data_IF_348995453040
#
_entry.id   IF_348995453040
#
_cell.length_a   1.000
_cell.length_b   1.000
_cell.length_c   1.000
_cell.angle_alpha   90.00
_cell.angle_beta   90.00
_cell.angle_gamma   90.00
#
_symmetry.space_group_name_H-M   'P 1'
#
loop_
_entity.id
_entity.type
_entity.pdbx_description
1 polymer ?
#
# COMPACT_ATOMS: atom_id res chain seq x y z
N UNK A 1 -63.56 -29.66 -24.24
CA UNK A 1 -63.63 -28.43 -23.73
C UNK A 1 -62.10 -28.33 -22.42
N UNK A 2 -61.97 -29.72 -21.58
CA UNK A 2 -61.30 -30.01 -19.98
C UNK A 2 -59.72 -30.25 -21.06
N UNK A 3 -59.72 -31.27 -21.81
CA UNK A 3 -58.17 -31.33 -22.66
C UNK A 3 -57.75 -30.16 -23.35
N UNK A 4 -58.54 -29.19 -23.73
CA UNK A 4 -57.71 -27.57 -24.66
C UNK A 4 -57.78 -27.06 -23.34
N UNK A 5 -58.06 -26.65 -22.01
CA UNK A 5 -57.75 -26.29 -21.04
C UNK A 5 -56.83 -26.54 -20.54
N UNK A 6 -56.65 -27.89 -20.32
CA UNK A 6 -55.13 -28.61 -19.71
C UNK A 6 -53.83 -28.28 -21.07
N UNK A 7 -54.26 -28.32 -22.20
CA UNK A 7 -53.05 -28.07 -23.06
C UNK A 7 -52.51 -26.66 -22.99
N UNK A 8 -53.90 -25.91 -23.06
CA UNK A 8 -53.06 -24.43 -22.51
C UNK A 8 -51.95 -24.00 -21.64
N UNK A 9 -52.84 -24.54 -20.42
CA UNK A 9 -52.38 -24.53 -19.04
C UNK A 9 -50.73 -24.77 -19.32
N UNK A 10 -50.40 -26.13 -19.85
CA UNK A 10 -49.27 -27.07 -20.14
C UNK A 10 -48.75 -25.65 -20.83
N UNK A 11 -49.21 -25.63 -22.10
CA UNK A 11 -48.69 -24.50 -23.08
C UNK A 11 -47.70 -23.13 -22.28
N UNK A 12 -48.50 -22.84 -21.65
CA UNK A 12 -48.17 -21.10 -20.64
C UNK A 12 -47.41 -21.74 -19.90
N UNK A 13 -47.18 -23.00 -19.00
CA UNK A 13 -46.42 -22.89 -18.09
C UNK A 13 -45.05 -23.20 -18.83
N UNK A 14 -44.84 -23.71 -19.60
CA UNK A 14 -43.81 -24.14 -20.25
C UNK A 14 -43.11 -23.12 -20.87
N UNK A 15 -44.08 -22.17 -21.77
CA UNK A 15 -43.74 -20.94 -22.30
C UNK A 15 -42.91 -19.70 -21.04
N UNK A 16 -44.18 -19.93 -19.72
CA UNK A 16 -43.41 -19.23 -18.25
C UNK A 16 -41.82 -19.38 -17.95
N UNK A 17 -41.87 -20.38 -17.70
CA UNK A 17 -40.37 -21.26 -17.66
C UNK A 17 -39.46 -21.13 -18.87
N UNK A 18 -39.48 -20.99 -19.32
CA UNK A 18 -38.55 -20.78 -20.63
C UNK A 18 -38.41 -19.00 -20.73
N UNK A 19 -39.25 -17.99 -20.62
CA UNK A 19 -38.80 -17.04 -20.17
C UNK A 19 -38.08 -16.52 -19.01
N UNK A 20 -38.63 -17.06 -17.61
CA UNK A 20 -37.97 -17.44 -16.41
C UNK A 20 -36.35 -17.29 -16.38
N UNK A 21 -36.24 -18.92 -17.44
CA UNK A 21 -34.84 -18.90 -17.59
C UNK A 21 -33.48 -18.29 -18.43
N UNK A 22 -34.53 -17.63 -19.47
CA UNK A 22 -34.26 -16.50 -20.49
C UNK A 22 -33.68 -15.14 -19.62
N UNK A 23 -34.61 -14.35 -18.67
CA UNK A 23 -34.13 -13.44 -18.43
C UNK A 23 -32.92 -13.98 -17.07
N UNK A 24 -33.10 -15.13 -16.09
CA UNK A 24 -31.64 -15.39 -15.55
C UNK A 24 -30.44 -15.33 -16.50
N UNK A 25 -30.87 -16.18 -17.80
CA UNK A 25 -29.28 -16.03 -18.45
C UNK A 25 -29.04 -14.72 -18.56
N UNK A 26 -29.82 -13.72 -19.15
CA UNK A 26 -29.68 -12.31 -19.72
C UNK A 26 -29.07 -11.77 -18.58
N UNK A 27 -29.35 -12.08 -17.41
CA UNK A 27 -28.61 -10.80 -15.78
C UNK A 27 -27.48 -11.81 -15.42
N UNK A 28 -27.61 -13.41 -16.09
CA UNK A 28 -26.30 -13.87 -15.62
C UNK A 28 -25.12 -12.92 -16.60
N UNK A 29 -25.06 -13.28 -17.83
CA UNK A 29 -24.09 -12.55 -19.01
C UNK A 29 -24.03 -10.92 -18.57
N UNK A 30 -25.47 -10.11 -18.50
CA UNK A 30 -25.00 -9.01 -18.27
C UNK A 30 -23.77 -8.74 -17.00
N UNK A 31 -24.26 -8.98 -15.90
CA UNK A 31 -23.15 -10.00 -14.60
C UNK A 31 -21.93 -9.77 -14.88
N UNK A 32 -21.48 -10.96 -15.86
CA UNK A 32 -20.13 -11.59 -16.23
C UNK A 32 -19.38 -10.28 -17.35
N UNK A 33 -20.47 -9.30 -17.80
CA UNK A 33 -19.68 -8.33 -18.65
C UNK A 33 -19.62 -7.60 -18.05
N UNK A 34 -20.38 -6.59 -16.73
CA UNK A 34 -20.35 -5.71 -15.88
C UNK A 34 -18.77 -5.87 -14.92
N UNK A 35 -18.89 -7.00 -14.70
CA UNK A 35 -17.40 -7.55 -13.84
C UNK A 35 -16.08 -7.16 -15.18
N UNK A 36 -15.90 -7.92 -16.23
CA UNK A 36 -15.13 -7.33 -16.90
C UNK A 36 -14.57 -6.09 -17.05
N UNK A 37 -16.10 -5.67 -17.70
CA UNK A 37 -15.47 -4.20 -17.71
C UNK A 37 -14.86 -3.42 -16.93
N UNK A 38 -15.51 -3.66 -15.50
CA UNK A 38 -15.44 -2.91 -14.43
C UNK A 38 -13.77 -3.08 -14.20
N UNK A 39 -13.27 -4.70 -14.14
CA UNK A 39 -12.09 -4.52 -14.45
C UNK A 39 -11.10 -3.70 -14.98
N UNK A 40 -11.61 -4.09 -16.34
CA UNK A 40 -10.66 -3.49 -17.64
C UNK A 40 -10.24 -1.82 -17.15
N UNK A 41 -11.67 -1.31 -16.58
CA UNK A 41 -11.62 0.13 -16.37
C UNK A 41 -10.44 0.16 -15.23
N UNK A 42 -10.79 -0.02 -14.03
CA UNK A 42 -9.75 -0.36 -13.12
C UNK A 42 -8.47 -0.64 -13.70
N UNK A 43 -8.30 -1.12 -14.39
CA UNK A 43 -6.57 -1.61 -15.00
C UNK A 43 -6.08 -0.43 -15.81
N UNK A 44 -7.28 0.14 -16.42
CA UNK A 44 -7.09 1.33 -17.05
C UNK A 44 -6.54 2.78 -16.62
N UNK A 45 -7.14 2.96 -15.12
CA UNK A 45 -7.28 3.68 -14.45
C UNK A 45 -5.47 3.42 -13.89
N UNK A 46 -5.17 2.44 -13.33
CA UNK A 46 -3.81 2.31 -13.41
C UNK A 46 -2.80 2.69 -14.33
N UNK A 47 -2.78 2.63 -15.87
CA UNK A 47 -2.55 2.95 -16.45
C UNK A 47 -2.22 4.38 -16.73
N UNK A 48 -3.76 5.18 -16.61
CA UNK A 48 -3.40 6.66 -16.24
C UNK A 48 -2.77 6.99 -15.08
N UNK A 49 -2.98 6.45 -13.91
CA UNK A 49 -1.73 7.06 -12.58
C UNK A 49 -0.18 6.73 -13.70
N UNK A 50 0.13 6.24 -14.20
CA UNK A 50 1.03 6.02 -14.52
C UNK A 50 1.59 7.14 -15.09
N UNK A 51 1.00 7.80 -16.25
CA UNK A 51 0.62 8.80 -16.78
C UNK A 51 1.00 10.33 -15.85
N UNK A 52 -0.03 10.18 -15.00
CA UNK A 52 0.22 11.01 -13.68
C UNK A 52 1.41 11.20 -13.05
N UNK A 53 1.60 10.24 -13.06
CA UNK A 53 3.47 10.17 -12.16
C UNK A 53 4.61 10.26 -13.13
N UNK A 54 4.29 9.63 -14.42
CA UNK A 54 5.40 10.38 -15.20
C UNK A 54 5.17 12.06 -15.43
N UNK A 55 3.96 12.87 -15.74
CA UNK A 55 3.93 13.99 -16.23
C UNK A 55 4.34 14.79 -14.59
N UNK A 56 4.08 14.55 -13.38
CA UNK A 56 4.32 14.83 -12.41
C UNK A 56 6.04 14.80 -11.84
N UNK A 57 7.27 14.16 -12.11
CA UNK A 57 8.38 14.23 -12.27
C UNK A 57 8.76 15.55 -11.91
N UNK A 58 8.83 15.84 -10.93
CA UNK A 58 9.14 17.21 -10.43
C UNK A 58 10.51 17.96 -10.99
N UNK A 59 10.69 18.74 -11.40
CA UNK A 59 12.20 19.64 -12.17
C UNK A 59 13.28 19.93 -11.20
N UNK A 60 12.69 19.83 -9.99
CA UNK A 60 13.51 20.15 -8.63
C UNK A 60 13.60 18.50 -8.02
N UNK A 61 13.46 17.25 -7.88
CA UNK A 61 13.42 16.34 -7.14
C UNK A 61 13.05 16.43 -6.12
N UNK A 62 11.90 17.34 -5.66
CA UNK A 62 10.98 17.73 -4.36
C UNK A 62 9.88 17.12 -4.41
N UNK A 63 9.18 15.79 -3.83
CA UNK A 63 8.00 15.44 -4.09
C UNK A 63 7.31 15.76 -2.88
N UNK A 64 6.11 16.54 -3.05
CA UNK A 64 5.11 16.61 -1.62
C UNK A 64 3.86 16.74 -1.93
N UNK A 65 3.18 16.76 -0.79
CA UNK A 65 1.77 16.35 -1.32
C UNK A 65 0.68 17.71 -1.90
N UNK A 66 1.55 18.79 -2.06
CA UNK A 66 0.87 20.06 -2.80
C UNK A 66 0.87 19.98 -4.27
N UNK A 67 1.61 18.68 -5.25
CA UNK A 67 1.39 18.19 -6.26
C UNK A 67 0.84 17.35 -6.99
N UNK A 68 -0.11 17.57 -8.58
CA UNK A 68 -1.06 16.99 -9.07
C UNK A 68 -1.01 15.47 -8.52
N UNK A 69 0.05 14.94 -8.27
CA UNK A 69 -0.35 13.45 -8.01
C UNK A 69 -0.87 13.28 -6.86
N UNK A 70 -0.74 13.54 -5.61
CA UNK A 70 -1.53 13.91 -4.62
C UNK A 70 -3.12 14.03 -4.99
N UNK A 71 -3.81 14.22 -5.28
CA UNK A 71 -5.04 14.97 -5.51
C UNK A 71 -6.33 13.44 -5.17
N UNK A 72 -6.74 13.20 -4.62
CA UNK A 72 -7.71 12.43 -4.73
C UNK A 72 -9.01 12.82 -6.10
N UNK A 73 -9.10 11.65 -6.54
CA UNK A 73 -9.93 11.67 -7.54
C UNK A 73 -11.56 11.09 -6.69
N UNK A 74 -12.09 12.14 -6.76
CA UNK A 74 -13.61 11.21 -6.42
C UNK A 74 -14.03 10.49 -7.47
N UNK A 75 -15.09 9.56 -7.27
CA UNK A 75 -16.01 8.85 -7.90
C UNK A 75 -16.70 9.31 -9.26
N UNK A 76 -15.70 9.67 -10.27
CA UNK A 76 -16.03 10.66 -11.57
C UNK A 76 -16.82 9.58 -12.66
N UNK A 77 -18.44 9.71 -12.93
CA UNK A 77 -19.41 9.62 -13.67
C UNK A 77 -18.78 8.83 -14.68
N UNK A 78 -18.81 8.11 -15.22
CA UNK A 78 -18.59 7.67 -16.73
C UNK A 78 -19.97 6.50 -17.59
N UNK A 79 -19.91 6.22 -18.84
CA UNK A 79 -20.95 5.59 -19.48
C UNK A 79 -21.15 4.48 -18.53
N UNK A 80 -22.59 3.93 -17.97
CA UNK A 80 -23.12 2.64 -17.08
C UNK A 80 -22.28 3.07 -15.74
N UNK A 81 -21.74 3.80 -15.03
CA UNK A 81 -20.81 3.61 -14.03
C UNK A 81 -19.67 4.91 -13.84
N UNK A 82 -18.59 4.38 -12.52
CA UNK A 82 -18.07 5.62 -12.26
C UNK A 82 -16.93 5.09 -11.85
N UNK A 83 -15.64 5.97 -11.95
CA UNK A 83 -14.27 5.30 -12.26
C UNK A 83 -13.49 6.68 -11.04
N UNK A 84 -12.72 5.97 -9.79
CA UNK A 84 -12.22 7.12 -8.99
C UNK A 84 -11.06 6.75 -8.10
N UNK A 85 -9.97 7.00 -7.76
CA UNK A 85 -9.19 6.88 -6.85
C UNK A 85 -7.91 7.80 -6.90
N UNK A 86 -6.92 7.07 -5.78
CA UNK A 86 -5.80 7.93 -5.27
C UNK A 86 -4.10 7.38 -5.38
N UNK A 87 -3.66 8.17 -5.40
CA UNK A 87 -2.26 7.76 -5.43
C UNK A 87 -1.51 8.29 -4.24
N UNK A 88 -0.78 7.17 -3.17
CA UNK A 88 -0.12 7.37 -2.07
C UNK A 88 1.78 7.66 -2.59
N UNK A 89 2.59 8.40 -1.54
CA UNK A 89 3.54 8.16 -1.82
C UNK A 89 4.20 6.95 -0.89
N UNK A 90 4.78 5.87 -1.17
CA UNK A 90 4.90 4.90 -0.67
C UNK A 90 6.02 5.31 0.60
N UNK A 91 7.16 5.83 -0.16
CA UNK A 91 7.92 6.74 0.88
C UNK A 91 8.12 7.29 1.51
N UNK A 92 6.79 7.33 2.41
CA UNK A 92 6.00 8.27 3.49
C UNK A 92 6.04 7.26 4.29
N UNK A 93 6.48 6.03 4.17
CA UNK A 93 6.05 5.08 5.09
C UNK A 93 7.90 4.65 5.70
N UNK A 94 7.88 3.80 6.48
CA UNK A 94 8.83 3.02 7.04
C UNK A 94 8.63 1.72 6.23
N UNK A 95 10.11 1.61 4.97
CA UNK A 95 9.95 0.34 4.25
C UNK A 95 10.85 -0.93 4.84
N UNK A 96 9.83 -1.49 5.58
CA UNK A 96 10.53 -3.06 6.46
C UNK A 96 11.83 -3.60 5.57
N UNK A 97 11.70 -3.35 4.11
CA UNK A 97 12.63 -4.58 3.33
C UNK A 97 14.15 -3.70 3.38
N UNK A 98 14.53 -2.20 3.88
CA UNK A 98 15.47 -2.24 4.87
C UNK A 98 16.16 -3.19 5.68
N UNK A 99 15.07 -3.86 6.48
CA UNK A 99 15.97 -4.52 7.54
C UNK A 99 16.73 -5.70 6.63
N UNK A 100 16.41 -6.21 5.50
CA UNK A 100 17.02 -7.12 4.73
C UNK A 100 18.57 -7.30 4.70
N UNK A 101 19.03 -6.13 4.75
CA UNK A 101 20.35 -6.01 4.69
C UNK A 101 21.09 -5.70 5.86
N UNK A 102 22.87 -5.49 6.21
CA UNK A 102 23.37 -4.99 7.10
C UNK A 102 23.95 -3.39 7.49
N UNK A 103 22.88 -2.90 6.24
CA UNK A 103 23.80 -1.11 6.32
C UNK A 103 23.36 -0.24 7.31
N UNK A 104 23.97 0.96 7.41
CA UNK A 104 23.52 1.54 8.07
C UNK A 104 22.23 2.11 7.92
N UNK A 105 21.24 1.82 6.81
CA UNK A 105 19.85 2.60 6.88
C UNK A 105 19.54 1.00 7.17
N UNK A 106 19.49 0.19 7.36
CA UNK A 106 18.79 -0.95 8.21
C UNK A 106 18.80 -0.73 9.96
N UNK A 107 20.09 -0.19 10.05
CA UNK A 107 20.09 0.05 11.95
C UNK A 107 18.97 1.25 11.71
N UNK A 108 18.86 1.98 11.44
CA UNK A 108 18.18 3.38 11.47
C UNK A 108 16.50 2.42 11.15
N UNK A 109 16.43 1.89 10.04
CA UNK A 109 15.02 1.60 10.54
C UNK A 109 14.52 0.58 11.36
N UNK A 110 15.63 -0.33 11.92
CA UNK A 110 15.23 -0.60 12.96
C UNK A 110 14.81 -0.01 14.19
N UNK A 111 15.75 1.07 14.05
CA UNK A 111 15.21 1.18 15.74
C UNK A 111 14.75 2.85 15.09
N UNK A 112 14.13 3.02 14.24
CA UNK A 112 12.74 3.68 13.87
C UNK A 112 11.23 2.67 14.35
N UNK A 113 11.66 1.69 13.67
CA UNK A 113 10.41 0.97 13.45
C UNK A 113 10.40 0.36 15.23
N UNK A 114 11.20 0.05 16.27
CA UNK A 114 10.75 0.22 17.69
C UNK A 114 10.20 1.70 18.22
N UNK A 115 10.90 2.57 17.95
CA UNK A 115 10.36 4.07 18.53
C UNK A 115 8.18 3.55 18.03
N UNK A 116 8.51 3.43 16.73
CA UNK A 116 6.66 3.51 16.27
C UNK A 116 6.34 2.17 16.92
N UNK A 117 6.80 0.99 16.84
CA UNK A 117 6.06 0.15 17.99
C UNK A 117 5.85 0.30 19.44
N UNK A 118 6.54 0.84 19.90
CA UNK A 118 6.50 1.18 21.11
C UNK A 118 4.95 2.23 21.37
N UNK A 119 4.90 3.62 20.40
CA UNK A 119 3.99 4.27 20.51
C UNK A 119 2.93 3.85 20.17
N UNK A 120 3.05 3.00 18.83
CA UNK A 120 1.32 2.31 18.94
C UNK A 120 0.94 0.73 19.73
N UNK A 121 1.66 0.83 20.96
CA UNK A 121 1.90 -0.23 21.72
C UNK A 121 1.78 -1.52 21.49
N UNK A 122 2.30 -2.09 20.26
CA UNK A 122 3.05 -3.25 19.86
C UNK A 122 3.90 -3.84 21.01
N UNK A 123 4.32 -5.08 20.54
CA UNK A 123 5.30 -6.11 21.73
C UNK A 123 6.39 -5.61 20.48
N UNK A 124 7.60 -5.15 21.29
CA UNK A 124 8.74 -4.81 21.68
C UNK A 124 9.20 -5.82 20.32
N UNK A 125 9.50 -7.10 20.51
CA UNK A 125 9.79 -8.44 20.07
C UNK A 125 9.38 -8.44 18.30
N UNK A 126 8.46 -7.85 17.96
CA UNK A 126 8.00 -7.86 16.77
C UNK A 126 8.93 -7.32 15.66
N UNK A 127 9.42 -6.07 16.18
CA UNK A 127 10.84 -5.98 15.25
C UNK A 127 11.47 -7.22 14.89
N UNK A 128 12.44 -8.19 15.47
CA UNK A 128 13.08 -8.60 15.88
C UNK A 128 12.80 -9.66 14.74
N UNK A 129 11.09 -10.18 15.03
CA UNK A 129 10.79 -11.13 14.47
C UNK A 129 10.70 -10.62 12.92
N UNK A 130 9.83 -9.70 12.86
CA UNK A 130 9.83 -8.99 11.01
C UNK A 130 11.34 -9.20 10.78
N UNK A 131 12.70 -9.08 11.25
CA UNK A 131 13.61 -8.76 10.83
C UNK A 131 14.14 -10.27 10.26
N UNK A 132 13.97 -11.27 11.24
CA UNK A 132 14.79 -12.27 11.02
C UNK A 132 13.38 -13.47 9.53
N UNK A 133 12.20 -12.66 9.20
CA UNK A 133 11.51 -13.02 8.14
C UNK A 133 12.21 -12.25 6.98
N UNK A 134 12.79 -10.68 7.10
CA UNK A 134 13.05 -10.66 5.72
C UNK A 134 14.82 -10.59 5.79
N UNK A 135 15.55 -10.88 6.83
CA UNK A 135 16.79 -10.49 5.93
C UNK A 135 17.45 -12.36 5.70
N UNK A 136 18.66 -12.50 5.22
CA UNK A 136 19.13 -13.43 4.37
C UNK A 136 19.77 -14.52 5.34
N UNK A 137 20.09 -14.42 6.67
CA UNK A 137 20.44 -15.08 7.40
C UNK A 137 19.67 -16.13 8.44
N UNK A 138 19.97 -17.26 8.96
CA UNK A 138 19.57 -18.23 9.92
C UNK A 138 19.47 -17.74 11.89
N UNK A 139 20.11 -16.57 11.97
CA UNK A 139 20.36 -16.35 13.16
C UNK A 139 19.26 -15.29 13.39
N UNK A 140 18.47 -15.83 14.89
CA UNK A 140 17.86 -15.72 15.42
C UNK A 140 17.84 -14.58 16.25
N UNK A 141 17.09 -12.95 16.24
CA UNK A 141 17.46 -11.87 16.76
C UNK A 141 17.11 -11.78 18.08
N UNK A 142 17.35 -11.69 19.33
CA UNK A 142 17.28 -11.78 20.76
C UNK A 142 16.66 -10.10 20.58
N UNK A 143 15.44 -10.32 21.61
CA UNK A 143 15.05 -10.78 22.56
C UNK A 143 13.71 -11.37 21.30
N UNK A 144 13.16 -12.66 21.21
CA UNK A 144 12.22 -12.96 20.55
C UNK A 144 12.07 -12.94 19.13
N UNK A 145 12.87 -13.18 18.52
CA UNK A 145 13.15 -13.55 16.86
C UNK A 145 12.44 -14.93 16.51
N UNK A 146 12.59 -14.80 15.36
CA UNK A 146 12.11 -16.60 14.91
C UNK A 146 12.92 -17.13 13.31
N UNK A 147 13.40 -18.20 13.46
CA UNK A 147 14.29 -18.36 12.37
C UNK A 147 13.67 -20.05 11.76
N UNK A 148 13.85 -20.59 10.81
CA UNK A 148 13.15 -22.21 10.22
C UNK A 148 13.20 -22.69 11.46
N UNK A 149 13.80 -22.83 12.62
CA UNK A 149 13.47 -24.00 13.77
C UNK A 149 12.20 -23.51 14.30
N UNK A 150 11.56 -22.67 14.20
CA UNK A 150 10.74 -22.01 15.44
C UNK A 150 9.38 -22.36 14.51
N UNK A 151 9.80 -22.31 12.64
CA UNK A 151 8.69 -21.88 12.01
C UNK A 151 8.37 -23.57 11.54
N UNK A 152 9.38 -24.20 11.49
CA UNK A 152 9.56 -25.94 11.64
C UNK A 152 8.59 -26.81 12.61
N UNK A 153 8.78 -26.06 14.03
CA UNK A 153 7.98 -26.59 14.87
C UNK A 153 6.50 -26.22 14.71
N UNK A 154 6.03 -25.60 13.84
CA UNK A 154 4.54 -25.56 13.60
C UNK A 154 3.56 -26.50 13.64
N UNK A 155 2.31 -26.29 13.67
CA UNK A 155 1.60 -27.47 13.21
C UNK A 155 1.66 -27.54 11.62
N UNK A 156 1.35 -26.40 11.21
CA UNK A 156 1.59 -26.12 9.79
C UNK A 156 3.30 -25.63 9.54
N UNK A 157 3.83 -26.76 8.96
CA UNK A 157 5.68 -26.80 9.05
C UNK A 157 5.94 -25.75 7.78
N UNK A 158 6.66 -24.85 7.93
CA UNK A 158 6.94 -23.54 7.06
C UNK A 158 8.25 -23.58 7.26
N UNK A 159 8.79 -22.83 6.69
CA UNK A 159 9.96 -22.49 6.52
C UNK A 159 10.09 -20.57 6.59
N UNK A 160 11.05 -20.01 7.40
CA UNK A 160 10.99 -18.50 7.21
C UNK A 160 11.43 -17.93 6.12
N UNK A 161 10.69 -16.76 5.59
CA UNK A 161 11.10 -16.57 4.08
C UNK A 161 12.58 -16.10 3.89
N UNK A 162 13.68 -15.62 4.77
CA UNK A 162 14.67 -14.92 4.78
C UNK A 162 15.01 -14.06 3.33
N UNK A 163 13.97 -13.53 3.10
CA UNK A 163 14.00 -12.83 1.77
C UNK A 163 13.18 -10.81 1.93
N UNK A 164 13.38 -10.48 1.06
CA UNK A 164 12.45 -9.34 1.62
C UNK A 164 10.86 -9.58 0.73
N UNK A 165 9.70 -8.99 1.65
CA UNK A 165 8.85 -8.98 1.61
C UNK A 165 7.99 -8.40 -0.26
N UNK A 166 7.58 -8.64 -0.49
CA UNK A 166 6.75 -8.25 -1.59
C UNK A 166 5.53 -7.31 -1.29
N UNK A 167 4.79 -7.64 -0.40
CA UNK A 167 3.42 -6.76 0.38
C UNK A 167 3.39 -6.54 1.57
N UNK A 168 2.79 -5.46 2.31
CA UNK A 168 3.02 -6.01 3.84
C UNK A 168 2.17 -6.58 4.32
N UNK A 169 1.45 -7.00 3.48
CA UNK A 169 0.37 -8.18 3.82
C UNK A 169 0.59 -9.68 4.70
N UNK A 170 2.11 -9.80 3.90
CA UNK A 170 2.85 -10.87 4.22
C UNK A 170 3.28 -11.33 5.26
N UNK A 171 3.30 -10.12 5.77
CA UNK A 171 3.81 -9.97 7.65
C UNK A 171 3.12 -11.04 7.92
N UNK A 172 1.70 -10.81 7.91
CA UNK A 172 0.69 -12.12 8.93
C UNK A 172 1.22 -13.23 8.75
N UNK A 173 1.86 -13.75 8.01
CA UNK A 173 2.86 -15.11 8.38
C UNK A 173 4.11 -14.91 8.90
N UNK A 174 4.89 -13.67 9.74
CA UNK A 174 5.39 -13.78 10.84
C UNK A 174 5.10 -13.90 12.16
N UNK A 175 5.75 -14.40 13.22
CA UNK A 175 5.61 -15.10 14.54
C UNK A 175 4.99 -13.76 15.08
N UNK A 176 3.70 -13.92 15.98
CA UNK A 176 3.47 -12.92 16.74
C UNK A 176 2.64 -11.55 15.87
N UNK A 177 2.53 -11.46 14.71
CA UNK A 177 2.01 -10.64 13.78
C UNK A 177 0.53 -11.45 13.93
N UNK A 178 -0.61 -10.62 14.57
CA UNK A 178 -1.57 -11.14 14.40
C UNK A 178 -2.22 -9.40 13.39
N UNK A 179 -3.87 -9.75 13.05
CA UNK A 179 -4.22 -8.88 12.51
C UNK A 179 -4.84 -8.07 13.11
N UNK A 180 -4.50 -7.62 14.29
CA UNK A 180 -4.81 -6.58 15.28
C UNK A 180 -3.79 -5.48 15.06
N UNK A 181 -2.27 -6.30 15.25
CA UNK A 181 -0.93 -5.66 15.12
C UNK A 181 -0.90 -4.88 14.05
N UNK A 182 -1.53 -5.85 12.68
CA UNK A 182 -1.46 -5.74 11.17
C UNK A 182 -1.83 -4.20 10.77
N UNK A 183 -3.42 -4.12 11.50
CA UNK A 183 -4.02 -2.95 11.38
C UNK A 183 -3.66 -1.91 11.95
N UNK A 184 -2.75 -1.74 12.89
CA UNK A 184 -2.09 -0.97 13.58
C UNK A 184 -1.02 -0.34 12.87
N UNK A 185 -0.25 -1.57 12.54
CA UNK A 185 1.15 -0.96 11.77
C UNK A 185 1.03 -0.33 10.28
N UNK A 186 0.47 -1.07 9.36
CA UNK A 186 -0.20 -1.12 8.03
C UNK A 186 0.07 0.24 7.62
N UNK A 187 -0.77 1.24 8.23
CA UNK A 187 -0.74 2.82 7.59
C UNK A 187 0.88 3.39 7.98
N UNK A 188 1.65 2.85 8.40
CA UNK A 188 3.17 3.66 8.75
C UNK A 188 4.40 2.57 7.87
N UNK A 189 4.30 1.73 7.69
CA UNK A 189 5.17 0.60 6.97
C UNK A 189 4.83 0.46 5.22
N UNK A 190 5.74 0.22 4.78
CA UNK A 190 5.69 -0.18 3.03
C UNK A 190 6.79 -1.56 3.19
N UNK A 191 6.32 -1.97 1.91
CA UNK A 191 7.49 -3.28 1.46
C UNK A 191 7.90 -2.86 -0.37
N UNK A 192 8.84 -2.15 -0.01
CA UNK A 192 9.91 -1.78 -1.34
C UNK A 192 10.75 -2.68 -1.92
N UNK A 193 10.82 -2.91 -3.03
CA UNK A 193 11.86 -3.86 -3.72
C UNK A 193 13.44 -3.15 -3.30
N UNK A 194 13.56 -2.15 -3.26
CA UNK A 194 15.63 -1.56 -2.70
C UNK A 194 15.50 -0.59 -1.62
N UNK A 195 16.56 -0.64 -1.05
CA UNK A 195 16.58 0.23 0.13
C UNK A 195 16.03 1.72 -0.11
N UNK A 196 15.11 2.42 0.91
CA UNK A 196 14.20 3.62 0.24
C UNK A 196 14.85 4.37 2.05
N UNK A 197 14.81 5.88 1.82
CA UNK A 197 14.55 6.52 2.55
C UNK A 197 13.07 7.01 2.81
N UNK A 198 12.42 7.88 4.25
CA UNK A 198 11.43 8.50 4.21
C UNK A 198 11.60 9.64 3.60
N UNK A 199 10.37 9.74 2.44
CA UNK A 199 10.32 11.27 2.32
C UNK A 199 9.41 12.30 3.20
N UNK A 200 10.07 13.09 3.87
CA UNK A 200 9.59 14.42 5.14
C UNK A 200 8.51 15.24 4.77
N UNK A 201 8.49 15.39 3.13
CA UNK A 201 7.60 16.07 2.63
C UNK A 201 5.81 15.25 2.55
N UNK A 202 6.08 13.69 3.45
CA UNK A 202 4.57 12.91 2.57
C UNK A 202 4.40 11.60 3.65
N UNK A 203 5.48 11.49 4.85
CA UNK A 203 5.16 10.99 5.83
C UNK A 203 4.31 11.64 7.13
N UNK A 204 3.58 10.60 7.55
CA UNK A 204 2.64 11.11 8.76
C UNK A 204 3.37 11.22 9.85
N UNK A 205 2.81 11.90 10.98
CA UNK A 205 3.40 12.77 12.18
C UNK A 205 4.34 11.26 13.00
N UNK A 206 3.42 10.41 13.02
CA UNK A 206 4.31 8.71 13.54
C UNK A 206 5.22 8.57 12.99
N UNK A 207 5.46 8.48 11.81
CA UNK A 207 6.65 8.22 10.91
C UNK A 207 7.63 9.04 11.21
N UNK A 208 7.22 10.42 11.01
CA UNK A 208 8.77 11.29 11.25
C UNK A 208 9.21 11.34 12.62
N UNK A 209 8.04 10.98 13.64
CA UNK A 209 8.57 10.75 15.54
C UNK A 209 9.41 9.91 15.66
N UNK A 210 8.90 8.85 14.58
CA UNK A 210 9.59 7.41 15.02
C UNK A 210 10.97 7.83 14.09
N UNK A 211 11.26 8.16 13.24
CA UNK A 211 12.34 8.79 12.67
C UNK A 211 13.85 9.43 13.21
N UNK A 212 12.98 10.71 13.47
CA UNK A 212 13.70 11.76 14.78
C UNK A 212 13.78 11.21 15.73
N UNK A 213 14.73 10.55 16.36
CA UNK A 213 15.05 10.83 18.16
C UNK A 213 15.12 11.78 18.43
N UNK A 214 14.01 11.54 19.72
CA UNK A 214 13.51 13.02 20.82
C UNK A 214 12.38 13.48 20.41
N UNK A 215 11.72 13.32 19.15
CA UNK A 215 10.35 14.22 18.52
C UNK A 215 9.53 13.80 19.06
N UNK A 216 9.08 14.33 19.97
CA UNK A 216 7.86 14.50 20.52
C UNK A 216 6.28 13.74 19.17
N UNK A 217 5.11 13.26 19.46
CA UNK A 217 4.40 13.23 18.45
C UNK A 217 3.35 14.63 18.56
N UNK A 218 3.37 15.66 19.32
CA UNK A 218 3.00 17.03 19.05
C UNK A 218 3.71 17.98 18.02
N UNK A 219 4.99 17.87 18.27
CA UNK A 219 6.07 18.65 17.16
C UNK A 219 6.12 17.89 16.29
N UNK A 220 5.78 16.37 16.23
CA UNK A 220 5.73 15.84 14.68
C UNK A 220 4.66 16.38 13.94
N UNK A 221 3.62 16.77 14.99
CA UNK A 221 1.90 17.06 14.06
C UNK A 221 2.12 18.83 13.33
N UNK A 222 3.38 19.32 14.19
CA UNK A 222 3.32 20.52 14.07
C UNK A 222 4.46 20.86 12.69
N UNK A 223 5.27 19.97 12.41
CA UNK A 223 5.70 19.60 11.60
C UNK A 223 5.32 19.50 10.40
N UNK A 224 4.46 18.49 10.46
CA UNK A 224 3.34 18.16 9.18
C UNK A 224 2.64 19.58 8.90
N UNK A 225 1.64 20.50 9.71
CA UNK A 225 1.18 21.42 9.67
C UNK A 225 2.27 22.49 9.02
N UNK A 226 3.43 22.57 9.40
CA UNK A 226 3.94 23.20 8.75
C UNK A 226 4.71 23.15 7.27
N UNK A 227 5.14 22.35 6.69
CA UNK A 227 5.43 21.64 5.23
C UNK A 227 3.74 21.68 4.20
N UNK A 228 3.02 21.46 4.89
CA UNK A 228 1.49 21.32 4.52
C UNK A 228 1.63 22.83 3.59
N UNK A 229 1.92 23.86 4.21
CA UNK A 229 2.27 25.37 3.90
C UNK A 229 3.24 25.63 2.86
N UNK A 230 4.38 24.93 2.98
CA UNK A 230 6.08 25.20 3.18
C UNK A 230 6.71 24.32 3.00
N UNK A 231 7.09 23.10 1.84
CA UNK A 231 7.69 21.82 1.49
C UNK A 231 9.03 22.13 2.02
N UNK A 232 9.57 20.77 2.49
CA UNK A 232 11.15 21.14 2.61
C UNK A 232 11.65 20.87 1.56
N UNK A 233 12.31 21.85 0.83
CA UNK A 233 13.27 21.82 -0.16
C UNK A 233 14.74 21.15 -0.60
N UNK A 234 15.05 20.38 0.99
CA UNK A 234 16.17 19.30 1.33
C UNK A 234 16.03 18.71 2.71
N UNK A 235 16.97 17.98 3.05
CA UNK A 235 16.95 17.43 4.32
C UNK A 235 17.52 18.22 5.43
N UNK A 236 18.64 19.34 4.80
CA UNK A 236 18.91 20.19 5.52
C UNK A 236 18.36 21.08 6.15
N UNK A 237 16.79 21.47 5.27
CA UNK A 237 16.24 22.42 5.60
C UNK A 237 15.02 21.88 6.37
N UNK A 238 14.84 20.44 6.24
CA UNK A 238 13.92 20.15 7.23
C UNK A 238 14.72 20.15 8.43
N UNK A 239 16.04 19.42 8.78
CA UNK A 239 16.55 19.68 9.65
C UNK A 239 16.55 21.15 11.04
N UNK A 240 17.31 22.10 9.55
CA UNK A 240 16.99 23.42 10.15
C UNK A 240 15.59 24.13 10.78
N UNK A 241 14.42 23.52 10.42
CA UNK A 241 12.87 23.60 11.02
C UNK A 241 12.97 22.74 11.95
N UNK A 242 13.35 21.73 12.36
CA UNK A 242 13.11 20.90 14.12
C UNK A 242 12.98 21.93 15.15
N UNK A 243 12.22 21.64 16.15
CA UNK A 243 12.05 22.28 16.91
C UNK A 243 12.93 22.65 17.94
N UNK A 244 13.68 21.78 17.97
CA UNK A 244 14.96 21.89 19.06
C UNK A 244 15.78 21.24 18.64
N UNK A 245 17.46 21.75 18.76
CA UNK A 245 18.92 21.34 18.20
C UNK A 245 19.00 20.23 19.05
N UNK A 246 18.83 19.52 19.55
CA UNK A 246 18.89 18.09 19.84
C UNK A 246 18.60 16.84 19.91
N UNK A 247 17.78 17.46 18.81
CA UNK A 247 17.10 16.54 17.71
C UNK A 247 18.18 15.77 17.12
N UNK A 248 17.95 14.53 17.26
CA UNK A 248 19.29 13.18 15.98
C UNK A 248 18.30 12.96 14.73
N UNK A 249 18.52 12.98 13.64
CA UNK A 249 18.05 12.11 12.37
C UNK A 249 19.33 11.31 11.95
N UNK A 250 19.43 10.01 11.51
CA UNK A 250 20.18 9.91 10.24
C UNK A 250 19.93 10.06 8.77
N UNK A 251 20.82 11.29 8.52
CA UNK A 251 20.56 11.80 7.16
C UNK A 251 20.15 10.67 5.76
N UNK A 252 20.61 9.34 5.89
CA UNK A 252 20.51 8.80 5.43
C UNK A 252 19.00 8.14 4.73
N UNK A 253 18.46 7.85 6.37
CA UNK A 253 17.48 7.10 6.21
C UNK A 253 16.00 8.33 5.80
N UNK A 254 16.43 9.83 5.44
CA UNK A 254 15.88 11.03 5.32
C UNK A 254 16.01 11.46 3.74
N UNK A 255 14.84 11.41 2.81
CA UNK A 255 14.62 12.14 1.69
C UNK A 255 13.48 13.25 1.62
N UNK A 256 13.73 14.28 0.84
CA UNK A 256 12.39 15.03 0.04
C UNK A 256 11.90 14.74 -1.16
N UNK A 257 13.00 13.46 -1.68
CA UNK A 257 12.25 12.77 -3.02
C UNK A 257 11.25 11.35 -2.73
N UNK A 258 10.77 10.81 -3.72
CA UNK A 258 10.47 9.56 -3.62
C UNK A 258 10.00 8.57 -5.18
N UNK A 259 10.41 7.67 -5.02
CA UNK A 259 10.89 7.09 -6.59
C UNK A 259 9.30 6.10 -6.73
N UNK A 260 8.72 5.79 -5.13
CA UNK A 260 7.60 4.57 -5.34
C UNK A 260 6.17 5.43 -4.89
N UNK A 261 4.93 4.57 -5.32
CA UNK A 261 3.76 5.11 -5.27
C UNK A 261 2.83 4.11 -5.46
N UNK A 262 2.01 4.00 -4.02
CA UNK A 262 0.91 2.72 -4.17
C UNK A 262 -0.17 3.87 -4.79
N UNK A 263 -1.04 3.15 -5.73
CA UNK A 263 -2.30 3.43 -6.23
C UNK A 263 -3.53 2.19 -5.76
N UNK A 264 -4.31 2.96 -5.72
CA UNK A 264 -5.97 2.83 -5.73
C UNK A 264 -7.05 3.26 -6.58
N UNK A 265 -7.58 1.92 -7.51
CA UNK A 265 -8.29 2.77 -8.24
C UNK A 265 -9.57 1.85 -7.73
N UNK A 266 -10.73 2.74 -8.28
CA UNK A 266 -11.95 2.25 -7.62
C UNK A 266 -12.78 2.07 -9.23
N UNK A 267 -13.37 1.28 -10.01
CA UNK A 267 -14.41 1.39 -11.04
C UNK A 267 -15.62 0.55 -11.03
N UNK A 268 -16.52 1.20 -11.20
CA UNK A 268 -17.90 0.52 -11.29
C UNK A 268 -18.77 0.63 -12.49
N UNK A 269 -19.42 -0.18 -12.67
CA UNK A 269 -20.05 -1.18 -13.84
C UNK A 269 -21.71 -1.44 -13.72
N UNK A 270 -22.27 -0.57 -14.02
CA UNK A 270 -23.42 -1.41 -13.50
C UNK A 270 -23.48 -1.40 -12.00
N UNK A 271 -24.03 -2.89 -11.64
CA UNK A 271 -23.74 -3.02 -10.00
C UNK A 271 -22.99 -3.36 -9.45
N UNK A 272 -21.47 -3.94 -10.39
CA UNK A 272 -20.08 -4.56 -10.15
C UNK A 272 -19.18 -3.56 -9.87
N UNK A 273 -18.40 -3.49 -8.73
CA UNK A 273 -17.75 -2.83 -8.23
C UNK A 273 -16.21 -3.66 -8.62
N UNK A 274 -15.17 -3.05 -9.09
CA UNK A 274 -13.63 -3.99 -8.75
C UNK A 274 -12.70 -3.11 -8.20
N UNK A 275 -11.65 -2.98 -8.14
CA UNK A 275 -10.66 -2.42 -7.45
C UNK A 275 -9.18 -2.86 -7.60
N UNK A 276 -8.60 -1.85 -8.03
CA UNK A 276 -7.11 -2.13 -8.52
C UNK A 276 -6.01 -1.46 -7.77
N UNK A 277 -5.12 -2.28 -7.03
CA UNK A 277 -4.43 -1.89 -6.75
C UNK A 277 -2.99 -1.93 -7.33
N UNK A 278 -1.70 -0.95 -7.00
CA UNK A 278 -0.59 -1.32 -7.64
C UNK A 278 0.92 -0.55 -6.88
N UNK A 279 1.28 -0.90 -6.99
CA UNK A 279 2.87 -0.09 -6.74
C UNK A 279 3.65 0.26 -8.21
N UNK A 280 3.91 1.46 -8.29
CA UNK A 280 4.68 1.99 -9.60
C UNK A 280 5.93 2.59 -8.69
N UNK A 281 6.94 1.90 -9.58
CA UNK A 281 8.57 3.00 -9.46
C UNK A 281 8.75 3.36 -10.57
N UNK A 282 8.78 4.95 -10.34
CA UNK A 282 9.36 5.75 -10.85
C UNK A 282 10.63 5.80 -11.24
N UNK A 283 11.43 5.61 -12.90
CA UNK A 283 12.70 5.37 -13.43
C UNK A 283 13.80 6.31 -13.12
N UNK A 284 14.66 6.56 -12.63
CA UNK A 284 15.82 7.51 -12.45
C UNK A 284 16.44 7.81 -13.63
N UNK A 285 16.41 7.34 -14.69
CA UNK A 285 16.12 8.25 -16.15
C UNK A 285 15.77 8.91 -16.40
N UNK A 286 15.04 10.30 -16.85
CA UNK A 286 14.24 11.08 -17.32
C UNK A 286 13.64 10.10 -18.75
N UNK A 287 12.52 11.04 -18.79
CA UNK A 287 11.77 10.22 -20.34
C UNK A 287 11.59 9.07 -19.67
N UNK A 288 11.97 7.77 -18.88
CA UNK A 288 11.41 6.82 -19.06
C UNK A 288 10.01 6.37 -17.76
N UNK A 289 8.86 5.79 -18.55
CA UNK A 289 7.79 5.80 -18.32
C UNK A 289 7.87 4.66 -16.75
N UNK A 290 7.20 5.15 -16.21
CA UNK A 290 7.03 4.40 -14.03
C UNK A 290 7.08 2.80 -14.82
N UNK A 291 7.42 2.06 -13.79
CA UNK A 291 7.54 0.64 -13.93
C UNK A 291 6.21 0.03 -13.36
N UNK A 292 5.57 -0.78 -13.22
CA UNK A 292 4.61 -1.63 -12.57
C UNK A 292 5.08 -2.18 -11.94
N UNK A 293 5.35 -2.31 -10.43
CA UNK A 293 6.23 -3.61 -9.60
C UNK A 293 5.17 -4.43 -9.73
N UNK A 294 3.77 -4.25 -9.16
CA UNK A 294 2.95 -5.57 -9.01
C UNK A 294 2.04 -4.63 -9.13
N UNK A 295 0.76 -5.57 -9.15
CA UNK A 295 -0.63 -4.78 -9.52
C UNK A 295 -1.44 -6.08 -9.36
N UNK A 296 -2.93 -5.85 -8.20
CA UNK A 296 -4.28 -6.97 -8.60
C UNK A 296 -5.35 -6.09 -8.39
N UNK A 297 -6.62 -6.97 -9.70
CA UNK A 297 -7.56 -6.52 -9.26
C UNK A 297 -8.65 -7.44 -8.86
N UNK A 298 -9.11 -6.88 -7.91
CA UNK A 298 -10.39 -7.69 -7.06
C UNK A 298 -11.72 -6.85 -7.37
#
# INVERSE_FOLDING_TARGET
MVMAMLLAALAATIAATLLWQQQRWIGEHQHRRDQVQAQALAMAGVQWTRQIVFDNAPAGNVVHLGQPWALRLPAMPIENGSIGGYIVDAQSRLNINNLSTTSTAATSTRAALQRLFAALALPPNLVNTITDWVDADDKTSDPGGAEDAWYLAQPIATLAANAPVRRVGELLLVRDVGPASMARVRPFVAALDAPTAVNVNTAPAEVLAATVVGLDPAAAALLVASRDKTPFTSVADFKARLPRPDLTTDETSLDVRSDWFEVSIEAQQGDTLARARALLRRSSTAGEWPVVVWQTVE
#
